data_IF_655828353977
#
_entry.id   IF_655828353977
#
_cell.length_a   1.000
_cell.length_b   1.000
_cell.length_c   1.000
_cell.angle_alpha   90.00
_cell.angle_beta   90.00
_cell.angle_gamma   90.00
#
_symmetry.space_group_name_H-M   'P 1'
#
loop_
_entity.id
_entity.type
_entity.pdbx_description
1 polymer ?
#
# COMPACT_ATOMS: atom_id res chain seq x y z
N UNK A 1 15.22 5.35 12.61
CA UNK A 1 16.31 3.84 12.56
C UNK A 1 17.81 4.07 12.61
N UNK A 2 17.76 3.23 14.05
CA UNK A 2 19.96 3.39 14.42
C UNK A 2 20.62 2.72 13.40
N UNK A 3 20.84 2.82 12.20
CA UNK A 3 21.92 2.03 11.25
C UNK A 3 23.32 1.73 12.45
N UNK A 4 23.71 0.21 12.27
CA UNK A 4 24.56 0.35 12.94
C UNK A 4 25.83 0.96 12.20
N UNK A 5 27.06 1.14 12.37
CA UNK A 5 28.11 2.08 11.67
C UNK A 5 28.53 1.08 10.78
N UNK A 6 28.01 0.09 10.08
CA UNK A 6 28.60 -0.54 8.85
C UNK A 6 27.61 -1.05 7.99
N UNK A 7 27.57 -0.41 6.74
CA UNK A 7 26.68 -1.07 5.88
C UNK A 7 27.36 -1.89 4.27
N UNK A 8 26.86 -2.86 4.05
CA UNK A 8 27.50 -3.69 3.03
C UNK A 8 26.40 -3.77 1.78
N UNK A 9 27.00 -3.59 0.26
CA UNK A 9 26.29 -3.40 -0.67
C UNK A 9 25.81 -5.22 -0.97
N UNK A 10 24.82 -5.24 -0.99
CA UNK A 10 24.39 -6.42 -1.76
C UNK A 10 23.75 -6.59 -3.24
N UNK A 11 23.08 -5.64 -3.56
CA UNK A 11 22.98 -5.43 -5.11
C UNK A 11 22.05 -4.31 -5.67
N UNK A 12 22.09 -3.99 -7.01
CA UNK A 12 21.25 -3.18 -7.73
C UNK A 12 20.04 -3.28 -8.11
N UNK A 13 19.04 -3.12 -8.22
CA UNK A 13 17.97 -3.33 -9.00
C UNK A 13 17.76 -2.54 -10.31
N UNK A 14 18.74 -3.07 -11.01
CA UNK A 14 18.77 -1.76 -12.43
C UNK A 14 16.75 -1.92 -13.32
N UNK A 15 15.79 -1.48 -12.55
CA UNK A 15 14.78 -1.53 -12.77
C UNK A 15 13.96 -0.39 -12.00
N UNK A 16 12.59 -0.03 -12.92
CA UNK A 16 11.80 0.78 -11.82
C UNK A 16 10.94 -0.16 -10.71
N UNK A 17 11.51 0.52 -9.91
CA UNK A 17 10.94 -0.45 -8.25
C UNK A 17 9.09 -0.60 -8.53
N UNK A 18 8.50 -1.33 -7.49
CA UNK A 18 7.10 -1.71 -7.48
C UNK A 18 6.72 0.03 -6.69
N UNK A 19 7.61 0.14 -5.87
CA UNK A 19 6.98 1.43 -4.71
C UNK A 19 7.47 2.70 -5.38
N UNK A 20 7.91 3.28 -6.76
CA UNK A 20 8.33 4.30 -7.37
C UNK A 20 7.09 5.28 -7.15
N UNK A 21 5.72 5.12 -7.28
CA UNK A 21 4.63 6.18 -7.09
C UNK A 21 5.03 7.16 -5.84
N UNK A 22 5.45 6.29 -4.73
CA UNK A 22 5.88 7.29 -3.70
C UNK A 22 6.91 8.66 -3.63
N UNK A 23 7.95 8.12 -4.31
CA UNK A 23 8.98 9.39 -5.01
C UNK A 23 8.04 9.82 -5.97
N UNK A 24 7.81 9.71 -6.76
CA UNK A 24 6.86 10.50 -7.70
C UNK A 24 5.45 11.19 -7.14
N UNK A 25 5.26 10.81 -5.90
CA UNK A 25 3.83 11.65 -5.32
C UNK A 25 4.84 12.86 -4.23
N UNK A 26 6.07 12.68 -3.60
CA UNK A 26 6.35 13.52 -3.20
C UNK A 26 7.61 14.59 -4.36
N UNK A 27 8.06 14.26 -5.04
CA UNK A 27 8.68 14.76 -6.43
C UNK A 27 7.93 15.70 -7.03
N UNK A 28 7.01 15.11 -7.91
CA UNK A 28 5.82 15.79 -8.86
C UNK A 28 6.97 15.14 -9.89
N UNK A 29 7.08 14.16 -10.08
CA UNK A 29 8.14 13.63 -11.15
C UNK A 29 7.23 12.28 -11.61
N UNK A 30 7.32 12.14 -12.97
CA UNK A 30 6.85 10.68 -13.60
C UNK A 30 8.18 10.33 -14.46
N UNK A 31 8.34 9.49 -13.19
CA UNK A 31 9.72 8.63 -13.35
C UNK A 31 9.92 7.16 -15.08
N UNK A 32 8.40 7.19 -14.79
CA UNK A 32 8.22 6.22 -16.44
C UNK A 32 8.35 7.21 -17.61
N UNK A 33 7.71 8.14 -17.64
CA UNK A 33 8.13 8.94 -18.61
C UNK A 33 9.05 9.56 -18.67
N UNK A 34 10.14 10.07 -18.01
CA UNK A 34 11.29 10.37 -17.82
C UNK A 34 12.42 8.92 -18.57
N UNK A 35 11.76 8.09 -17.94
CA UNK A 35 12.81 6.64 -18.58
C UNK A 35 12.87 6.52 -20.03
N UNK A 36 11.69 7.07 -20.47
CA UNK A 36 11.12 6.67 -22.25
C UNK A 36 12.13 8.01 -22.66
N UNK A 37 12.17 9.72 -22.33
CA UNK A 37 12.30 10.44 -22.42
C UNK A 37 13.97 10.77 -22.46
N UNK A 38 14.40 9.75 -21.38
CA UNK A 38 16.07 9.42 -21.23
C UNK A 38 16.49 8.23 -22.23
N UNK A 39 15.86 7.74 -22.85
CA UNK A 39 16.12 6.78 -23.56
C UNK A 39 15.86 6.85 -25.14
N UNK A 40 14.71 7.80 -25.58
CA UNK A 40 14.52 8.66 -26.79
C UNK A 40 16.10 10.05 -26.86
N UNK A 41 16.95 9.99 -26.03
CA UNK A 41 18.45 10.72 -25.73
C UNK A 41 18.05 12.06 -25.49
N UNK A 42 16.26 12.61 -25.01
CA UNK A 42 16.43 13.30 -24.05
C UNK A 42 17.17 13.70 -22.50
N UNK A 43 17.63 15.39 -22.58
CA UNK A 43 18.96 15.25 -21.42
C UNK A 43 17.33 15.28 -20.15
N UNK A 44 17.74 15.09 -19.00
CA UNK A 44 16.99 15.38 -17.85
C UNK A 44 16.55 16.81 -18.03
N UNK A 45 15.21 17.54 -17.71
CA UNK A 45 14.96 18.85 -17.62
C UNK A 45 14.78 19.39 -16.69
N UNK A 46 15.79 19.21 -15.70
CA UNK A 46 16.28 19.48 -14.29
C UNK A 46 17.71 19.18 -13.86
N UNK A 47 18.18 19.93 -13.12
CA UNK A 47 19.51 19.57 -12.24
C UNK A 47 18.99 18.92 -10.50
N UNK A 48 20.21 18.02 -9.96
CA UNK A 48 19.52 17.75 -8.50
C UNK A 48 19.32 18.66 -7.67
N UNK A 49 19.60 19.92 -7.68
CA UNK A 49 19.56 21.13 -7.16
C UNK A 49 17.82 21.49 -7.22
N UNK A 50 17.02 21.39 -8.02
CA UNK A 50 16.09 21.58 -8.31
C UNK A 50 15.12 20.84 -7.76
N UNK A 51 15.35 19.85 -7.89
CA UNK A 51 14.42 18.82 -6.62
C UNK A 51 13.93 19.06 -5.47
N UNK A 52 12.89 18.80 -5.29
CA UNK A 52 12.10 18.93 -3.87
C UNK A 52 11.25 18.23 -3.68
N UNK A 53 11.56 17.04 -2.54
CA UNK A 53 10.75 16.80 -1.62
C UNK A 53 9.29 17.41 -0.58
N UNK A 54 8.34 16.93 -1.30
CA UNK A 54 6.94 17.42 -0.86
C UNK A 54 6.63 16.80 -0.24
N UNK A 55 5.83 16.79 0.86
CA UNK A 55 5.00 16.48 2.20
C UNK A 55 5.92 14.68 1.96
N UNK A 56 4.37 14.03 2.13
CA UNK A 56 4.63 12.37 2.88
C UNK A 56 3.91 11.67 1.82
N UNK A 57 4.31 10.47 1.56
CA UNK A 57 3.61 9.90 0.77
C UNK A 57 3.40 7.91 0.98
N UNK A 58 2.46 7.59 1.20
CA UNK A 58 2.34 6.15 1.59
C UNK A 58 1.42 5.19 0.49
N UNK A 59 2.27 4.07 0.43
CA UNK A 59 2.01 3.29 -0.52
C UNK A 59 1.46 1.64 0.18
N UNK A 60 0.34 1.30 -0.43
CA UNK A 60 -0.03 -0.15 0.68
C UNK A 60 -0.19 -0.99 -0.70
N UNK A 61 0.38 -2.45 -0.69
CA UNK A 61 0.34 -3.15 -2.28
C UNK A 61 -0.83 -3.51 -1.73
N UNK A 62 -1.55 -3.58 -2.58
CA UNK A 62 -3.09 -4.86 -2.44
C UNK A 62 -2.69 -6.18 -3.03
N UNK A 63 -2.68 -6.80 -2.10
CA UNK A 63 -2.08 -8.30 -2.68
C UNK A 63 -3.28 -9.41 -2.39
N UNK A 64 -3.51 -9.82 -3.07
CA UNK A 64 -4.76 -11.65 -3.20
C UNK A 64 -3.87 -12.60 -2.16
N UNK A 65 -3.76 -12.07 -1.27
CA UNK A 65 -3.23 -13.04 -0.19
C UNK A 65 -3.87 -13.67 1.24
N UNK A 66 -4.08 -14.63 1.66
CA UNK A 66 -4.70 -14.63 2.66
C UNK A 66 -3.97 -14.67 4.23
N UNK A 67 -4.02 -13.46 5.12
CA UNK A 67 -3.51 -12.95 6.10
C UNK A 67 -2.65 -13.93 7.41
N UNK A 68 -4.20 -15.09 7.39
CA UNK A 68 -4.20 -15.99 8.48
C UNK A 68 -3.84 -17.03 7.70
N UNK A 69 -3.25 -17.40 6.82
CA UNK A 69 -2.84 -19.06 5.79
C UNK A 69 -1.33 -18.64 5.48
N UNK A 70 -0.35 -17.71 6.37
CA UNK A 70 0.94 -17.31 5.68
C UNK A 70 1.20 -16.72 4.30
N UNK A 71 0.13 -15.63 4.42
CA UNK A 71 -0.04 -14.55 3.22
C UNK A 71 0.19 -15.88 1.72
N UNK A 72 -0.62 -17.17 2.24
CA UNK A 72 -1.19 -18.11 1.43
C UNK A 72 -1.87 -17.22 -0.03
N UNK A 73 -1.24 -17.19 -1.47
CA UNK A 73 -2.31 -16.11 -2.37
C UNK A 73 -3.69 -17.11 -2.69
N UNK A 74 -4.12 -15.83 -2.85
CA UNK A 74 -5.76 -16.50 -2.56
C UNK A 74 -6.22 -15.71 -4.57
N UNK A 75 -6.32 -16.76 -5.71
CA UNK A 75 -6.67 -16.79 -6.10
C UNK A 75 -8.02 -17.16 -7.09
N UNK A 76 -8.24 -16.64 -7.84
CA UNK A 76 -10.39 -16.85 -8.34
C UNK A 76 -10.75 -14.99 -8.80
N UNK A 77 -11.94 -15.58 -9.11
CA UNK A 77 -12.73 -14.57 -9.89
C UNK A 77 -12.74 -13.33 -9.11
N UNK A 78 -12.94 -11.89 -9.29
CA UNK A 78 -13.42 -10.87 -8.77
C UNK A 78 -14.78 -9.98 -9.25
N UNK A 79 -15.85 -11.25 -8.85
CA UNK A 79 -17.12 -10.58 -9.46
C UNK A 79 -17.36 -8.97 -9.44
N UNK A 80 -16.69 -8.35 -8.66
CA UNK A 80 -16.73 -6.95 -8.38
C UNK A 80 -15.67 -6.27 -7.37
N UNK A 81 -15.46 -4.76 -7.55
CA UNK A 81 -14.07 -4.36 -6.81
C UNK A 81 -14.82 -2.70 -7.02
N UNK A 82 -14.30 -2.10 -5.78
CA UNK A 82 -14.89 -0.42 -6.07
C UNK A 82 -13.40 0.07 -5.67
N UNK A 83 -12.52 0.62 -7.03
CA UNK A 83 -11.66 1.54 -6.77
C UNK A 83 -11.82 3.16 -6.19
N UNK A 84 -10.85 3.21 -4.58
CA UNK A 84 -10.84 4.26 -3.96
C UNK A 84 -10.47 5.41 -5.41
N UNK A 85 -10.93 6.91 -4.91
CA UNK A 85 -10.58 7.89 -5.66
C UNK A 85 -10.89 9.40 -4.78
N UNK A 86 -10.24 10.31 -5.16
CA UNK A 86 -10.48 11.32 -4.67
C UNK A 86 -8.76 12.49 -4.41
N UNK A 87 -8.87 13.28 -3.89
CA UNK A 87 -7.66 14.35 -3.70
C UNK A 87 -6.36 13.73 -3.13
N UNK A 88 -5.47 13.54 -3.42
CA UNK A 88 -4.28 12.54 -3.57
C UNK A 88 -4.36 11.26 -3.43
N UNK A 89 -5.30 10.81 -3.78
CA UNK A 89 -5.18 9.26 -4.04
C UNK A 89 -4.97 8.83 -5.44
N UNK A 90 -4.11 7.78 -5.34
CA UNK A 90 -4.03 7.51 -6.53
C UNK A 90 -3.88 5.38 -6.34
N UNK A 91 -4.72 4.96 -7.36
CA UNK A 91 -4.58 4.03 -7.33
C UNK A 91 -4.42 3.35 -8.52
N UNK A 92 -3.22 2.59 -9.04
CA UNK A 92 -2.66 2.15 -9.87
C UNK A 92 -3.37 0.28 -10.33
N UNK A 93 -3.61 0.05 -11.03
CA UNK A 93 -4.41 -1.21 -10.98
C UNK A 93 -4.98 -1.88 -12.08
N UNK A 94 -4.65 -3.06 -12.02
CA UNK A 94 -5.94 -3.82 -13.63
C UNK A 94 -7.05 -4.58 -12.96
N UNK A 95 -7.33 -4.32 -11.76
CA UNK A 95 -8.84 -4.70 -11.55
C UNK A 95 -9.80 -3.64 -11.99
N UNK A 96 -11.03 -5.09 -12.45
CA UNK A 96 -12.08 -4.79 -12.92
C UNK A 96 -13.11 -5.21 -12.65
N UNK A 97 -14.15 -5.41 -12.54
CA UNK A 97 -15.14 -6.17 -11.99
C UNK A 97 -15.60 -7.32 -13.46
N UNK A 98 -15.52 -8.34 -12.54
CA UNK A 98 -15.86 -9.86 -13.58
C UNK A 98 -14.04 -10.20 -13.84
N UNK A 99 -13.16 -9.64 -13.26
CA UNK A 99 -11.74 -9.96 -14.16
C UNK A 99 -11.47 -11.43 -13.00
N UNK A 100 -9.95 -12.02 -13.32
CA UNK A 100 -9.85 -13.01 -12.39
C UNK A 100 -8.10 -12.54 -12.00
N UNK A 101 -8.21 -12.78 -10.70
CA UNK A 101 -6.34 -13.16 -10.15
C UNK A 101 -5.92 -14.38 -10.77
N UNK A 102 -5.06 -14.64 -11.31
CA UNK A 102 -4.31 -16.03 -11.43
C UNK A 102 -3.45 -16.07 -10.75
N UNK A 103 -3.49 -17.62 -10.96
CA UNK A 103 -2.50 -18.47 -10.35
C UNK A 103 -0.70 -18.19 -10.67
N UNK A 104 -1.07 -17.76 -11.93
CA UNK A 104 0.26 -17.92 -12.61
C UNK A 104 1.20 -16.69 -12.73
N UNK A 105 0.78 -15.58 -11.65
CA UNK A 105 1.52 -14.46 -11.60
C UNK A 105 1.64 -14.20 -10.54
N UNK A 106 2.21 -12.56 -9.57
CA UNK A 106 2.20 -12.32 -8.68
C UNK A 106 0.79 -12.13 -7.77
N UNK A 107 0.62 -11.99 -6.59
CA UNK A 107 -0.52 -12.06 -5.92
C UNK A 107 -0.68 -10.55 -5.65
N UNK A 108 0.19 -9.48 -6.41
CA UNK A 108 -0.05 -8.20 -6.12
C UNK A 108 -1.70 -7.69 -7.49
N UNK A 109 -2.69 -7.21 -6.71
CA UNK A 109 -3.69 -6.59 -7.84
C UNK A 109 -3.67 -4.54 -7.91
N UNK A 110 -2.93 -4.19 -7.08
CA UNK A 110 -3.01 -2.55 -6.95
C UNK A 110 -1.84 -2.21 -5.83
N UNK A 111 -1.41 -1.00 -6.54
CA UNK A 111 -1.30 0.02 -5.83
C UNK A 111 -1.11 0.88 -5.05
N UNK A 112 -1.93 1.26 -4.21
CA UNK A 112 -2.92 2.27 -3.70
C UNK A 112 -1.94 3.46 -2.94
N UNK A 113 -1.82 4.76 -3.32
CA UNK A 113 -0.74 5.39 -2.82
C UNK A 113 -1.40 6.66 -2.11
N UNK A 114 -1.57 7.11 -1.35
CA UNK A 114 -1.66 8.44 -0.34
C UNK A 114 -0.65 9.42 -0.79
N UNK A 115 -0.78 10.43 -0.30
CA UNK A 115 -0.02 12.15 -0.26
C UNK A 115 -0.60 13.12 0.62
N UNK A 116 0.30 13.21 1.71
CA UNK A 116 -0.30 14.57 2.31
C UNK A 116 0.76 15.35 2.65
N UNK A 117 0.52 16.25 2.99
CA UNK A 117 1.42 17.74 3.46
C UNK A 117 2.35 17.51 4.86
N UNK A 118 1.57 16.34 5.78
CA UNK A 118 2.15 15.53 6.79
C UNK A 118 1.53 14.46 6.70
N UNK A 119 2.39 13.47 7.31
CA UNK A 119 2.68 11.96 7.64
C UNK A 119 1.50 11.47 8.34
N UNK A 120 0.49 12.35 9.33
CA UNK A 120 -0.88 12.10 9.63
C UNK A 120 -1.75 12.14 8.72
N UNK A 121 -1.69 13.05 8.46
CA UNK A 121 -2.84 13.84 6.92
C UNK A 121 -2.94 12.22 5.88
N UNK A 122 -1.24 12.13 4.88
CA UNK A 122 -1.23 10.73 4.24
C UNK A 122 -2.05 9.46 4.73
N UNK A 123 -1.51 9.20 6.30
CA UNK A 123 -2.26 8.61 7.06
C UNK A 123 -3.41 7.91 7.15
N UNK A 124 -3.82 8.90 7.31
CA UNK A 124 -5.48 9.03 7.60
C UNK A 124 -6.37 9.34 6.00
N UNK A 125 -5.53 9.58 5.15
CA UNK A 125 -6.05 9.36 4.01
C UNK A 125 -6.20 8.06 3.58
N UNK A 126 -4.95 7.18 3.53
CA UNK A 126 -4.90 5.75 3.51
C UNK A 126 -6.04 5.25 4.06
N UNK A 127 -5.82 5.49 5.35
CA UNK A 127 -7.01 4.35 6.22
C UNK A 127 -8.41 4.88 5.45
N UNK A 128 -9.09 5.82 5.20
CA UNK A 128 -10.18 6.04 4.12
C UNK A 128 -10.32 5.64 2.98
N UNK A 129 -9.12 5.75 2.28
CA UNK A 129 -8.87 5.04 0.92
C UNK A 129 -9.33 3.56 1.17
N UNK A 130 -8.29 2.74 2.04
CA UNK A 130 -8.58 1.66 2.36
C UNK A 130 -9.79 0.95 2.73
N UNK A 131 -11.34 1.88 3.62
CA UNK A 131 -12.05 1.57 3.67
C UNK A 131 -13.16 1.73 2.33
N UNK A 132 -12.68 2.56 1.81
CA UNK A 132 -13.68 2.73 0.40
C UNK A 132 -13.34 1.72 -0.82
N UNK A 133 -12.08 1.19 -0.21
CA UNK A 133 -12.02 -0.46 -1.25
C UNK A 133 -12.19 -0.96 -1.21
N UNK A 134 -12.96 -2.33 -1.64
CA UNK A 134 -13.96 -3.48 -1.97
C UNK A 134 -13.07 -4.11 -3.24
N UNK A 135 -12.94 -5.38 -2.47
CA UNK A 135 -12.72 -6.40 -3.47
C UNK A 135 -13.42 -7.59 -3.46
N UNK A 136 -14.14 -7.86 -4.02
CA UNK A 136 -15.04 -9.25 -3.76
C UNK A 136 -14.20 -10.53 -4.46
N UNK A 137 -14.45 -11.74 -3.51
CA UNK A 137 -14.07 -13.21 -4.10
C UNK A 137 -12.56 -13.80 -4.20
N UNK A 138 -11.80 -12.98 -3.60
CA UNK A 138 -10.58 -12.92 -3.04
C UNK A 138 -10.04 -12.73 -1.70
N UNK A 139 -9.23 -13.04 -0.45
CA UNK A 139 -8.85 -12.88 0.01
C UNK A 139 -7.72 -11.59 -0.19
N UNK A 140 -7.51 -10.39 1.08
CA UNK A 140 -6.66 -9.56 0.39
C UNK A 140 -5.99 -8.55 1.30
N UNK A 141 -5.11 -8.44 1.38
CA UNK A 141 -3.81 -7.57 2.38
C UNK A 141 -4.45 -6.23 2.92
N UNK A 142 -5.97 -5.72 2.50
CA UNK A 142 -6.57 -4.65 3.10
C UNK A 142 -6.50 -4.86 4.53
N UNK A 143 -7.53 -5.72 5.29
CA UNK A 143 -7.50 -5.82 6.96
C UNK A 143 -5.77 -5.53 7.11
N UNK A 144 -5.01 -6.01 7.00
CA UNK A 144 -3.78 -5.78 8.11
C UNK A 144 -3.32 -4.61 7.88
N UNK A 145 -3.57 -4.14 6.66
CA UNK A 145 -3.18 -2.72 6.38
C UNK A 145 -3.65 -1.50 7.54
N UNK A 146 -5.03 -1.73 7.78
CA UNK A 146 -5.79 -0.93 8.44
C UNK A 146 -5.34 -0.96 9.71
N UNK A 147 -5.02 -2.18 10.16
CA UNK A 147 -4.46 -2.66 11.41
C UNK A 147 -3.10 -2.19 11.88
N UNK A 148 -2.44 -2.31 10.97
CA UNK A 148 -0.83 -1.63 10.97
C UNK A 148 -1.33 0.08 10.80
N UNK A 149 -1.82 0.45 10.49
CA UNK A 149 -1.79 2.15 10.18
C UNK A 149 -2.41 2.70 11.15
N UNK A 150 -3.56 1.85 11.84
CA UNK A 150 -3.75 2.22 12.70
C UNK A 150 -3.47 2.06 14.61
N UNK A 151 -2.17 1.25 14.35
CA UNK A 151 -0.87 1.04 15.87
C UNK A 151 -0.48 2.09 15.58
N UNK A 152 -0.09 2.14 16.82
CA UNK A 152 0.54 3.48 18.23
C UNK A 152 2.29 3.45 17.28
N UNK A 153 2.48 1.86 17.07
CA UNK A 153 3.93 1.76 16.97
C UNK A 153 4.30 2.32 15.53
N UNK A 154 3.11 1.53 14.55
CA UNK A 154 3.26 2.93 13.22
C UNK A 154 3.32 4.01 13.39
N UNK A 155 2.36 4.81 14.10
CA UNK A 155 2.43 6.07 14.08
C UNK A 155 3.75 6.93 14.79
N UNK A 156 4.28 5.81 15.58
CA UNK A 156 5.41 6.80 16.20
C UNK A 156 6.84 5.88 15.76
N UNK A 157 6.74 5.64 14.50
CA UNK A 157 7.67 5.24 13.28
C UNK A 157 8.34 3.81 13.92
N UNK A 158 7.98 3.37 14.91
CA UNK A 158 8.84 1.77 15.30
C UNK A 158 9.09 0.49 14.32
N UNK A 159 9.65 1.19 13.02
CA UNK A 159 9.60 0.63 12.06
C UNK A 159 10.94 -0.82 12.02
N UNK A 160 10.43 -1.92 12.24
CA UNK A 160 11.50 -2.84 11.60
C UNK A 160 11.25 -4.20 10.68
N UNK A 161 12.00 -4.87 9.86
CA UNK A 161 11.65 -5.97 9.29
C UNK A 161 11.01 -6.87 10.45
N UNK A 162 10.77 -7.07 11.42
CA UNK A 162 10.29 -8.02 12.01
C UNK A 162 9.06 -7.51 12.63
N UNK A 163 8.71 -6.06 11.90
CA UNK A 163 7.33 -5.56 12.79
C UNK A 163 6.46 -6.37 12.51
N UNK A 164 5.98 -7.38 11.87
CA UNK A 164 5.02 -7.86 11.86
C UNK A 164 4.47 -8.48 12.76
N UNK A 165 5.97 -9.43 13.45
CA UNK A 165 6.34 -10.57 14.24
C UNK A 165 6.26 -9.81 14.96
N UNK A 166 6.91 -8.50 15.68
CA UNK A 166 8.02 -7.64 16.92
C UNK A 166 6.14 -7.36 17.57
N UNK A 167 4.87 -7.27 16.84
CA UNK A 167 4.07 -6.00 17.45
C UNK A 167 2.57 -7.12 17.23
N UNK A 168 2.81 -8.01 16.76
CA UNK A 168 1.71 -9.32 16.60
C UNK A 168 0.74 -9.28 16.17
N UNK A 169 0.88 -8.04 15.01
CA UNK A 169 -0.03 -7.52 14.04
C UNK A 169 -1.13 -8.63 13.40
N UNK A 170 -0.99 -10.02 13.39
CA UNK A 170 -1.95 -10.30 12.86
C UNK A 170 -2.87 -11.19 14.03
N UNK A 171 -2.18 -11.22 15.08
CA UNK A 171 -3.30 -11.41 16.31
C UNK A 171 -4.19 -10.27 16.45
N UNK A 172 -3.21 -8.87 16.38
CA UNK A 172 -4.29 -7.83 16.45
C UNK A 172 -5.47 -7.65 15.60
N UNK A 173 -5.18 -8.19 13.86
CA UNK A 173 -6.13 -8.18 12.92
C UNK A 173 -6.92 -8.86 13.62
N UNK A 174 -7.09 -10.06 13.93
CA UNK A 174 -7.69 -11.53 14.44
C UNK A 174 -8.90 -10.25 15.63
N UNK A 175 -8.31 -9.32 16.31
CA UNK A 175 -8.71 -8.87 17.58
C UNK A 175 -10.02 -8.09 16.91
N UNK A 176 -9.61 -7.40 16.05
CA UNK A 176 -10.16 -6.12 15.25
C UNK A 176 -11.31 -6.37 14.59
N UNK A 177 -10.87 -7.78 13.87
CA UNK A 177 -12.19 -8.13 12.98
C UNK A 177 -13.08 -8.89 13.89
N UNK A 178 -12.74 -9.33 15.38
CA UNK A 178 -14.36 -9.79 16.18
C UNK A 178 -14.89 -8.85 16.56
N UNK A 179 -13.84 -7.54 16.91
CA UNK A 179 -15.05 -6.72 17.46
C UNK A 179 -15.42 -6.26 16.16
N UNK A 180 -15.43 -5.97 14.90
CA UNK A 180 -15.76 -5.36 13.56
C UNK A 180 -17.59 -6.45 13.51
N UNK A 181 -17.38 -7.54 13.71
CA UNK A 181 -18.36 -8.42 13.92
C UNK A 181 -19.18 -8.53 14.92
N UNK A 182 -19.04 -7.91 16.25
CA UNK A 182 -19.99 -8.04 17.32
C UNK A 182 -20.17 -6.59 17.10
N UNK A 183 -19.79 -5.82 17.02
CA UNK A 183 -20.69 -4.48 16.38
C UNK A 183 -21.67 -4.03 15.51
N UNK A 184 -21.10 -4.83 14.78
CA UNK A 184 -22.03 -4.79 13.13
C UNK A 184 -23.72 -6.00 13.78
N UNK A 185 -23.44 -6.87 14.57
CA UNK A 185 -24.43 -7.80 14.99
C UNK A 185 -24.87 -6.99 16.19
N UNK A 186 -24.73 -6.17 16.46
CA UNK A 186 -25.50 -5.29 17.90
C UNK A 186 -26.17 -3.86 16.72
N UNK A 187 -25.66 -3.65 16.02
CA UNK A 187 -25.89 -2.45 15.12
C UNK A 187 -27.68 -3.36 14.53
N UNK A 188 -27.32 -4.39 13.94
CA UNK A 188 -28.27 -5.45 13.11
C UNK A 188 -29.67 -5.37 14.01
N UNK A 189 -29.42 -5.60 15.20
CA UNK A 189 -30.64 -6.09 16.66
C UNK A 189 -30.90 -4.49 16.86
N UNK A 190 -30.32 -3.81 16.72
CA UNK A 190 -30.94 -2.33 17.23
C UNK A 190 -31.88 -1.45 16.03
N UNK A 191 -31.99 -2.50 14.89
CA UNK A 191 -32.55 -1.67 13.29
C UNK A 191 -33.98 -2.44 13.20
#
# INVERSE_FOLDING_TARGET
MLFRSEFYFIEINARLQVEHPISEMVSGLDFVKLQIDIANGEPLPFKQKDLKMNGYAIECRINAEDTFLDFAPSTGPVPDVTIPAGPNVRCDTYLYPGCTVSPFYDSLMAKLCTWGPTFEESRTRMLTALNDMYVQGVETSIPLYKTILNSEEYKNGQLSTDFLKRYEMIDKLSEDLKKEKEDKSEAALAA
#
